data_IF_939652512910
#
_entry.id   IF_939652512910
#
_cell.length_a   1.000
_cell.length_b   1.000
_cell.length_c   1.000
_cell.angle_alpha   90.00
_cell.angle_beta   90.00
_cell.angle_gamma   90.00
#
_symmetry.space_group_name_H-M   'P 1'
#
loop_
_entity.id
_entity.type
_entity.pdbx_description
1 polymer ?
#
# COMPACT_ATOMS: atom_id res chain seq x y z
N UNK A 1 -62.16 24.36 14.17
CA UNK A 1 -61.30 23.55 13.77
C UNK A 1 -59.82 24.50 14.04
N UNK A 2 -58.90 23.82 14.99
CA UNK A 2 -58.07 24.27 15.16
C UNK A 2 -57.03 24.35 14.51
N UNK A 3 -56.01 25.27 14.16
CA UNK A 3 -55.02 25.34 12.93
C UNK A 3 -53.73 24.33 13.20
N UNK A 4 -53.47 23.69 14.02
CA UNK A 4 -52.65 23.24 14.20
C UNK A 4 -53.48 21.73 13.65
N UNK A 5 -54.60 21.57 13.35
CA UNK A 5 -54.90 20.18 12.68
C UNK A 5 -55.06 20.16 11.24
N UNK A 6 -54.79 21.67 10.53
CA UNK A 6 -55.26 21.91 9.54
C UNK A 6 -53.51 21.63 8.78
N UNK A 7 -52.40 22.15 9.82
CA UNK A 7 -51.29 21.87 9.50
C UNK A 7 -50.61 20.26 9.58
N UNK A 8 -51.25 19.47 10.39
CA UNK A 8 -51.23 18.07 9.97
C UNK A 8 -51.57 17.23 8.85
N UNK A 9 -52.75 17.74 8.82
CA UNK A 9 -53.23 17.01 7.84
C UNK A 9 -52.65 17.85 6.15
N UNK A 10 -51.87 19.21 6.27
CA UNK A 10 -51.11 19.81 5.45
C UNK A 10 -49.59 18.84 5.07
N UNK A 11 -48.97 18.70 6.17
CA UNK A 11 -47.79 17.58 6.07
C UNK A 11 -47.82 16.43 5.51
N UNK A 12 -49.17 15.74 6.26
CA UNK A 12 -49.25 14.10 6.00
C UNK A 12 -50.06 14.29 4.17
N UNK A 13 -50.14 15.35 3.69
CA UNK A 13 -50.47 15.26 2.54
C UNK A 13 -49.56 15.56 1.72
N UNK A 14 -48.47 16.31 1.47
CA UNK A 14 -46.84 16.57 0.69
C UNK A 14 -46.28 14.92 1.19
N UNK A 15 -46.24 13.87 2.31
CA UNK A 15 -45.44 13.29 2.62
C UNK A 15 -46.15 11.78 1.62
N UNK A 16 -47.36 11.92 1.51
CA UNK A 16 -48.20 11.22 0.65
C UNK A 16 -47.93 11.59 -1.00
N UNK A 17 -48.00 12.93 -1.32
CA UNK A 17 -47.58 13.29 -2.37
C UNK A 17 -45.94 12.76 -3.30
N UNK A 18 -45.01 13.40 -2.20
CA UNK A 18 -43.79 12.74 -2.20
C UNK A 18 -43.52 11.14 -2.67
N UNK A 19 -44.15 10.52 -1.61
CA UNK A 19 -43.86 8.95 -1.75
C UNK A 19 -44.77 8.57 -3.07
N UNK A 20 -45.85 8.89 -3.73
CA UNK A 20 -46.65 8.73 -4.87
C UNK A 20 -45.50 9.02 -5.76
N UNK A 21 -44.99 10.09 -6.32
CA UNK A 21 -44.11 10.62 -6.64
C UNK A 21 -42.74 9.75 -7.19
N UNK A 22 -42.42 9.39 -5.82
CA UNK A 22 -40.78 8.59 -6.16
C UNK A 22 -41.27 6.72 -6.61
N UNK A 23 -42.80 6.21 -6.61
CA UNK A 23 -43.35 5.34 -7.20
C UNK A 23 -43.99 5.20 -8.05
N UNK A 24 -43.71 6.48 -8.89
CA UNK A 24 -43.97 6.79 -10.17
C UNK A 24 -42.98 7.12 -11.64
N UNK A 25 -41.87 7.51 -10.66
CA UNK A 25 -40.21 7.49 -11.61
C UNK A 25 -40.26 6.64 -12.48
N UNK A 26 -39.63 6.81 -13.96
CA UNK A 26 -39.71 6.11 -14.82
C UNK A 26 -38.40 4.88 -14.05
N UNK A 27 -38.20 3.91 -13.60
CA UNK A 27 -36.76 3.54 -13.57
C UNK A 27 -35.99 3.67 -14.88
N UNK A 28 -34.90 3.67 -15.20
CA UNK A 28 -34.13 3.76 -16.14
C UNK A 28 -33.76 2.14 -16.32
N UNK A 29 -34.27 1.50 -17.66
CA UNK A 29 -34.13 0.53 -17.81
C UNK A 29 -32.97 0.40 -18.90
N UNK A 30 -31.78 0.24 -17.49
CA UNK A 30 -30.20 -0.09 -18.63
C UNK A 30 -30.67 -0.91 -19.02
N UNK A 31 -30.63 -0.61 -20.68
CA UNK A 31 -30.45 -1.87 -21.73
C UNK A 31 -28.67 -2.71 -20.96
N UNK A 32 -29.32 -4.20 -20.53
CA UNK A 32 -28.50 -4.93 -20.79
C UNK A 32 -28.77 -5.92 -21.66
N UNK A 33 -27.51 -5.99 -22.37
CA UNK A 33 -27.42 -7.04 -23.33
C UNK A 33 -27.85 -8.08 -23.05
N UNK A 34 -28.62 -9.30 -24.27
CA UNK A 34 -28.40 -10.73 -23.42
C UNK A 34 -27.40 -11.38 -23.81
N UNK A 35 -26.37 -11.81 -22.53
CA UNK A 35 -25.29 -12.37 -22.63
C UNK A 35 -25.89 -13.66 -21.78
N UNK A 36 -26.04 -14.46 -23.31
CA UNK A 36 -26.70 -16.03 -22.86
C UNK A 36 -25.89 -17.12 -22.14
N UNK A 37 -26.61 -18.02 -21.42
CA UNK A 37 -26.39 -18.82 -20.58
C UNK A 37 -24.99 -18.97 -19.22
N UNK A 38 -25.70 -18.53 -18.16
CA UNK A 38 -25.22 -19.80 -17.42
C UNK A 38 -23.31 -19.09 -16.26
N UNK A 39 -23.36 -18.48 -15.45
CA UNK A 39 -22.75 -18.95 -14.57
C UNK A 39 -23.13 -18.01 -12.77
N UNK A 40 -23.78 -19.20 -11.99
CA UNK A 40 -23.72 -18.92 -10.78
C UNK A 40 -22.98 -18.92 -10.22
N UNK A 41 -22.52 -17.56 -9.44
CA UNK A 41 -21.25 -17.93 -8.52
C UNK A 41 -20.74 -18.90 -7.75
N UNK A 42 -20.12 -19.56 -8.02
CA UNK A 42 -19.78 -20.39 -6.35
C UNK A 42 -18.98 -19.73 -5.50
N UNK A 43 -20.10 -20.02 -3.90
CA UNK A 43 -19.15 -19.29 -3.15
C UNK A 43 -17.65 -19.99 -3.05
N UNK A 44 -17.01 -18.66 -2.72
CA UNK A 44 -15.28 -18.70 -2.79
C UNK A 44 -15.06 -20.18 -1.59
N UNK A 45 -15.05 -21.70 -2.59
CA UNK A 45 -13.88 -22.93 -2.29
C UNK A 45 -12.21 -21.97 -1.92
N UNK A 46 -12.14 -21.89 -0.69
CA UNK A 46 -10.67 -22.12 -0.51
C UNK A 46 -9.86 -23.22 -1.20
N UNK A 47 -8.97 -22.76 -1.99
CA UNK A 47 -7.69 -23.75 -2.85
C UNK A 47 -8.16 -23.55 -4.33
N UNK A 48 -7.85 -22.84 -4.57
CA UNK A 48 -7.09 -22.39 -5.92
C UNK A 48 -5.99 -23.47 -6.44
N UNK A 49 -6.12 -24.65 -7.57
CA UNK A 49 -4.51 -25.59 -7.66
C UNK A 49 -4.02 -24.21 -8.27
N UNK A 50 -2.45 -24.25 -6.98
CA UNK A 50 -1.48 -23.62 -8.06
C UNK A 50 -0.87 -23.78 -9.52
N UNK A 51 -1.50 -23.11 -10.00
CA UNK A 51 -1.07 -22.77 -11.76
C UNK A 51 0.09 -23.10 -11.63
N UNK A 52 0.91 -23.69 -12.45
CA UNK A 52 1.92 -24.67 -12.69
C UNK A 52 2.73 -23.05 -13.52
N UNK A 53 2.93 -22.52 -12.88
CA UNK A 53 4.29 -20.90 -13.73
C UNK A 53 4.72 -21.95 -15.09
N UNK A 54 4.26 -21.63 -16.13
CA UNK A 54 4.88 -21.91 -17.57
C UNK A 54 6.27 -21.29 -17.56
N UNK A 55 6.92 -21.92 -18.53
CA UNK A 55 8.49 -20.80 -18.89
C UNK A 55 8.36 -19.67 -18.75
N UNK A 56 9.50 -19.01 -18.31
CA UNK A 56 8.88 -17.31 -18.78
C UNK A 56 9.44 -17.28 -19.88
N UNK A 57 8.53 -15.95 -20.69
CA UNK A 57 8.63 -15.20 -21.72
C UNK A 57 9.85 -15.34 -22.09
N UNK A 58 10.78 -15.58 -23.25
CA UNK A 58 12.02 -14.58 -23.46
C UNK A 58 11.91 -13.99 -24.83
N UNK A 59 12.73 -12.74 -24.57
CA UNK A 59 12.96 -11.73 -25.78
C UNK A 59 13.36 -12.73 -27.08
N UNK A 60 12.89 -12.20 -28.33
CA UNK A 60 14.01 -12.61 -29.37
C UNK A 60 15.25 -12.95 -29.78
N UNK A 61 15.98 -12.44 -28.48
CA UNK A 61 17.52 -12.56 -28.45
C UNK A 61 17.82 -13.60 -27.14
N UNK A 62 16.64 -14.28 -26.91
CA UNK A 62 16.81 -15.70 -25.44
C UNK A 62 17.13 -14.90 -24.75
N UNK A 63 16.80 -14.36 -23.86
CA UNK A 63 16.74 -13.62 -22.69
C UNK A 63 15.63 -13.32 -21.83
N UNK A 64 15.40 -13.82 -20.91
CA UNK A 64 14.34 -13.13 -20.16
C UNK A 64 13.68 -12.06 -20.45
N UNK A 65 12.16 -12.29 -20.77
CA UNK A 65 11.15 -10.88 -21.06
C UNK A 65 10.78 -10.65 -19.75
N UNK A 66 11.37 -9.59 -19.43
CA UNK A 66 11.10 -9.08 -17.71
C UNK A 66 9.74 -7.96 -18.32
N UNK A 67 9.03 -7.54 -19.15
CA UNK A 67 8.83 -6.73 -19.80
C UNK A 67 7.02 -6.86 -19.35
N UNK A 68 6.18 -5.82 -18.56
CA UNK A 68 4.98 -6.05 -18.10
C UNK A 68 4.69 -4.67 -17.46
N UNK A 69 3.35 -4.92 -16.40
CA UNK A 69 2.69 -3.75 -15.59
C UNK A 69 3.15 -4.42 -13.87
N UNK A 70 4.14 -3.89 -13.64
CA UNK A 70 4.41 -4.03 -12.56
C UNK A 70 3.52 -2.92 -11.59
N UNK A 71 2.65 -3.99 -10.24
CA UNK A 71 2.41 -3.23 -9.52
C UNK A 71 2.61 -3.51 -7.81
N UNK A 72 2.40 -2.46 -6.97
CA UNK A 72 2.60 -2.71 -5.74
C UNK A 72 1.78 -3.13 -4.66
N UNK A 73 0.90 -4.53 -4.40
CA UNK A 73 -0.24 -4.80 -3.90
C UNK A 73 0.11 -4.83 -2.29
N UNK A 74 1.22 -5.18 -1.78
CA UNK A 74 1.22 -5.47 -0.51
C UNK A 74 2.64 -4.79 0.05
N UNK A 75 2.88 -4.59 1.71
CA UNK A 75 4.18 -4.54 2.03
C UNK A 75 5.09 -5.24 2.46
N UNK A 76 6.02 -5.68 1.92
CA UNK A 76 6.82 -6.61 2.28
C UNK A 76 8.44 -5.86 2.61
N UNK A 77 9.48 -6.08 3.88
CA UNK A 77 10.60 -5.42 3.79
C UNK A 77 11.58 -6.23 2.59
N UNK A 78 12.86 -5.32 1.88
CA UNK A 78 13.49 -6.12 1.40
C UNK A 78 14.29 -7.39 1.71
N UNK A 79 14.35 -6.47 3.43
CA UNK A 79 15.36 -7.63 3.79
C UNK A 79 14.60 -8.02 4.75
N UNK A 80 14.71 -9.94 5.19
CA UNK A 80 13.98 -10.49 6.19
C UNK A 80 14.61 -9.83 7.46
N UNK A 81 13.86 -9.34 8.76
CA UNK A 81 13.54 -9.07 9.89
C UNK A 81 14.52 -10.37 10.67
N UNK A 82 15.72 -10.13 11.65
CA UNK A 82 16.17 -11.09 12.33
C UNK A 82 15.59 -12.02 13.10
N UNK A 83 14.09 -11.39 13.69
CA UNK A 83 13.15 -12.16 14.40
C UNK A 83 12.40 -13.65 13.79
N UNK A 84 12.43 -13.73 12.16
CA UNK A 84 12.14 -14.27 11.15
C UNK A 84 13.02 -15.56 11.17
N UNK A 85 14.20 -15.01 11.27
CA UNK A 85 14.93 -16.02 10.69
C UNK A 85 14.68 -16.89 9.09
N UNK A 86 14.85 -17.70 8.99
CA UNK A 86 14.53 -18.95 8.07
C UNK A 86 13.10 -18.67 7.10
N UNK A 87 12.36 -18.01 8.11
CA UNK A 87 11.02 -18.35 8.01
C UNK A 87 10.59 -17.35 6.66
N UNK A 88 10.23 -18.22 5.85
CA UNK A 88 9.58 -17.44 4.42
C UNK A 88 8.29 -16.92 4.64
N UNK A 89 7.33 -17.00 5.46
CA UNK A 89 5.88 -16.91 4.97
C UNK A 89 5.38 -16.41 6.27
N UNK A 90 4.36 -15.52 6.32
CA UNK A 90 4.17 -15.73 7.67
C UNK A 90 2.15 -15.76 7.33
N UNK A 91 1.76 -16.42 8.57
CA UNK A 91 0.70 -16.71 8.82
C UNK A 91 -0.74 -15.39 8.50
N UNK A 92 -1.71 -15.96 8.33
CA UNK A 92 -2.70 -14.50 8.21
C UNK A 92 -3.12 -14.40 9.67
N UNK A 93 -2.92 -15.38 10.62
CA UNK A 93 -2.93 -14.19 11.89
C UNK A 93 -1.61 -13.00 12.12
N UNK A 94 -0.51 -13.75 11.84
CA UNK A 94 0.56 -12.77 12.05
C UNK A 94 0.90 -11.51 11.42
N UNK A 95 0.16 -11.66 9.96
CA UNK A 95 -0.22 -10.54 9.32
C UNK A 95 -0.91 -9.23 9.40
N UNK A 96 -2.50 -9.99 10.12
CA UNK A 96 -3.78 -9.47 10.72
C UNK A 96 -3.25 -8.46 12.25
N UNK A 97 -2.44 -9.37 12.74
CA UNK A 97 -1.47 -8.54 13.92
C UNK A 97 -0.49 -7.09 13.51
N UNK A 98 -0.08 -7.37 12.42
CA UNK A 98 1.31 -6.81 11.69
C UNK A 98 0.21 -5.20 11.17
N UNK A 99 -1.19 -5.14 10.14
CA UNK A 99 -1.51 -4.74 10.20
C UNK A 99 -2.32 -3.52 10.64
N UNK A 100 -2.63 -4.16 11.98
CA UNK A 100 -3.31 -4.03 13.24
C UNK A 100 -1.98 -2.96 14.16
N UNK A 101 -0.89 -3.35 14.05
CA UNK A 101 0.11 -2.19 14.92
C UNK A 101 0.16 -0.94 13.92
N UNK A 102 0.48 -1.45 12.66
CA UNK A 102 0.71 0.06 11.56
C UNK A 102 -0.39 0.52 11.65
N UNK A 103 -1.72 -0.12 11.50
CA UNK A 103 -2.94 1.16 11.92
C UNK A 103 -2.84 1.82 13.06
N UNK A 104 -2.60 1.32 14.56
CA UNK A 104 -2.25 2.15 15.59
C UNK A 104 -1.40 2.70 15.62
N UNK A 105 -0.08 2.98 15.26
CA UNK A 105 1.28 3.64 14.48
C UNK A 105 0.57 5.31 13.70
N UNK A 106 0.23 4.34 12.86
CA UNK A 106 -0.65 5.76 12.01
C UNK A 106 -1.15 6.61 12.47
N UNK A 107 -2.39 6.16 13.38
CA UNK A 107 -3.29 6.79 13.75
C UNK A 107 -2.64 7.36 14.99
N UNK A 108 -1.29 7.36 15.92
CA UNK A 108 -0.83 8.00 16.43
C UNK A 108 -0.53 9.40 16.07
N UNK A 109 0.43 8.58 14.72
CA UNK A 109 0.94 9.98 14.30
C UNK A 109 0.44 10.79 13.73
N UNK A 110 -1.01 10.48 12.59
CA UNK A 110 -1.88 11.75 12.37
C UNK A 110 -2.20 12.37 13.56
N UNK A 111 -2.27 11.71 14.65
CA UNK A 111 -3.05 12.58 16.21
C UNK A 111 -2.34 13.99 16.11
N UNK A 112 -3.28 15.35 16.30
CA UNK A 112 -3.29 16.48 16.47
C UNK A 112 -2.38 17.03 18.19
N UNK A 113 -2.36 15.61 18.99
CA UNK A 113 -1.66 15.67 20.61
C UNK A 113 -0.63 15.64 19.89
N UNK A 114 0.12 14.96 18.81
CA UNK A 114 1.47 15.09 19.15
C UNK A 114 2.21 16.34 18.28
N UNK A 115 1.72 17.27 17.80
CA UNK A 115 1.74 18.66 17.09
C UNK A 115 1.62 20.02 18.35
N UNK A 116 2.65 20.04 18.82
CA UNK A 116 3.27 21.15 19.53
C UNK A 116 3.82 22.46 19.26
N UNK A 117 2.67 23.57 18.63
CA UNK A 117 2.49 24.74 18.04
C UNK A 117 3.78 25.14 17.82
N UNK A 118 4.50 25.32 16.65
CA UNK A 118 5.57 26.46 16.74
C UNK A 118 7.03 25.56 16.79
N UNK A 119 7.14 24.40 17.49
CA UNK A 119 8.35 23.16 17.17
C UNK A 119 8.78 22.74 15.96
N UNK A 120 9.49 21.97 15.08
CA UNK A 120 10.09 21.67 14.00
C UNK A 120 9.23 20.72 13.83
N UNK A 121 8.54 19.71 14.74
CA UNK A 121 7.74 18.74 15.27
C UNK A 121 6.26 19.33 14.38
N UNK A 122 5.84 20.44 14.57
CA UNK A 122 4.82 20.82 14.06
C UNK A 122 4.81 21.11 12.65
N UNK A 123 5.64 21.70 11.92
CA UNK A 123 6.12 21.70 10.51
C UNK A 123 6.60 20.75 10.09
N UNK A 124 7.14 19.57 10.79
CA UNK A 124 7.30 18.29 10.09
C UNK A 124 5.63 17.58 9.82
N UNK A 125 4.87 17.61 11.05
CA UNK A 125 3.62 17.41 10.29
C UNK A 125 2.50 17.64 9.74
N UNK A 126 2.93 18.87 9.12
CA UNK A 126 1.54 19.41 8.37
C UNK A 126 1.42 18.60 6.96
N UNK A 127 1.73 17.16 6.41
CA UNK A 127 1.12 16.50 6.23
C UNK A 127 0.40 14.90 6.78
N UNK A 128 -0.68 15.21 7.18
CA UNK A 128 -1.37 14.32 7.92
C UNK A 128 -1.13 12.40 7.58
N UNK A 129 -0.21 11.89 8.71
CA UNK A 129 0.52 10.59 8.58
C UNK A 129 -0.57 9.52 7.76
N UNK A 130 -2.09 9.66 8.29
CA UNK A 130 -3.39 8.94 7.65
C UNK A 130 -3.68 9.18 6.45
N UNK A 131 -3.48 10.13 5.70
CA UNK A 131 -4.10 10.86 4.36
C UNK A 131 -2.97 10.51 3.23
N UNK A 132 -1.62 11.15 3.47
CA UNK A 132 -0.39 11.38 2.98
C UNK A 132 0.71 9.99 2.81
N UNK A 133 0.63 9.11 4.19
CA UNK A 133 1.16 7.82 3.78
C UNK A 133 0.35 6.66 3.73
N UNK A 134 0.40 6.47 2.73
CA UNK A 134 -1.07 5.49 2.15
C UNK A 134 0.19 4.24 2.63
N UNK A 135 -0.46 3.30 3.68
CA UNK A 135 0.08 1.90 4.14
C UNK A 135 -0.73 0.88 3.42
N UNK A 136 0.28 0.14 2.54
CA UNK A 136 -0.21 -1.31 1.77
C UNK A 136 -0.26 -2.29 2.87
N UNK A 137 -1.41 -3.23 3.03
CA UNK A 137 -1.17 -4.24 3.57
C UNK A 137 -0.05 -5.33 3.86
N UNK A 138 0.32 -5.72 4.91
CA UNK A 138 0.97 -6.31 5.17
C UNK A 138 1.25 -7.95 4.04
N UNK A 139 2.25 -7.88 3.16
CA UNK A 139 2.76 -9.33 2.32
C UNK A 139 2.57 -10.37 3.34
N UNK A 140 2.28 -11.52 2.26
CA UNK A 140 2.55 -13.06 2.70
C UNK A 140 4.35 -13.35 3.34
N UNK A 141 5.05 -12.42 2.53
CA UNK A 141 6.22 -13.13 2.89
C UNK A 141 7.21 -12.10 3.60
N UNK A 142 8.10 -12.53 4.59
CA UNK A 142 8.61 -12.21 5.74
C UNK A 142 9.93 -10.92 4.70
N UNK A 143 10.43 -10.91 3.47
CA UNK A 143 10.67 -10.27 2.68
C UNK A 143 10.80 -10.47 1.28
N UNK A 144 10.88 -9.41 0.43
CA UNK A 144 11.24 -9.60 -1.07
C UNK A 144 12.69 -10.21 -1.65
N UNK A 145 13.54 -10.59 -1.08
CA UNK A 145 14.74 -11.20 -1.23
C UNK A 145 14.17 -12.66 -0.55
N UNK A 146 14.52 -13.47 -2.04
CA UNK A 146 13.96 -14.79 -2.19
C UNK A 146 15.36 -15.96 -1.85
N UNK A 147 15.91 -15.43 -2.55
CA UNK A 147 17.50 -16.31 -2.30
C UNK A 147 18.91 -15.37 -2.02
N UNK A 148 19.70 -15.73 -0.87
CA UNK A 148 19.48 -16.24 0.06
C UNK A 148 18.62 -16.80 0.63
N UNK A 149 18.02 -18.19 1.22
CA UNK A 149 16.72 -18.23 1.96
C UNK A 149 16.64 -17.54 3.55
N UNK A 150 17.65 -16.89 3.71
CA UNK A 150 17.85 -15.87 4.72
C UNK A 150 17.04 -14.82 4.67
N UNK A 151 16.88 -14.23 3.71
CA UNK A 151 16.22 -12.88 3.13
C UNK A 151 16.91 -11.93 2.75
N UNK A 152 17.98 -12.22 3.33
CA UNK A 152 19.75 -11.26 3.41
C UNK A 152 20.20 -10.90 2.15
N UNK A 153 20.33 -9.62 1.53
CA UNK A 153 21.74 -9.07 0.98
C UNK A 153 23.02 -9.65 0.76
N UNK A 154 23.29 -10.66 0.13
CA UNK A 154 24.30 -11.10 0.52
C UNK A 154 25.75 -10.35 0.45
N UNK A 155 27.01 -10.82 1.21
CA UNK A 155 27.70 -10.02 1.34
C UNK A 155 28.75 -9.74 0.00
N UNK A 156 29.19 -8.59 0.38
CA UNK A 156 30.00 -8.12 -1.02
C UNK A 156 31.03 -9.24 -1.18
N UNK A 157 31.33 -9.03 -2.53
CA UNK A 157 32.83 -9.68 -3.02
C UNK A 157 33.38 -9.09 -2.29
N UNK A 158 35.19 -9.41 -2.48
CA UNK A 158 36.12 -9.15 -1.91
C UNK A 158 36.67 -8.17 -2.88
N UNK A 159 36.52 -8.28 -4.33
CA UNK A 159 36.30 -7.34 -5.35
C UNK A 159 35.74 -6.18 -5.26
N UNK A 160 34.39 -6.17 -4.99
CA UNK A 160 33.36 -5.10 -4.67
C UNK A 160 33.70 -4.35 -3.92
N UNK A 161 34.20 -4.96 -2.35
CA UNK A 161 34.88 -4.02 -1.63
C UNK A 161 36.03 -3.21 -1.57
N UNK A 162 36.48 -3.58 -2.73
CA UNK A 162 37.78 -3.28 -2.66
C UNK A 162 37.66 -1.94 -3.59
N UNK A 163 36.70 -2.03 -4.37
CA UNK A 163 36.31 -1.03 -5.51
C UNK A 163 35.64 0.27 -4.14
N UNK A 164 34.63 -0.14 -3.59
CA UNK A 164 33.91 1.28 -2.51
C UNK A 164 34.94 1.30 -2.07
N UNK A 165 35.91 0.80 -1.25
CA UNK A 165 37.14 1.71 -0.32
C UNK A 165 37.91 2.23 -1.03
N UNK A 166 38.34 2.10 -2.92
CA UNK A 166 38.94 2.86 -3.39
C UNK A 166 38.35 4.25 -4.09
N UNK A 167 36.49 4.26 -4.22
CA UNK A 167 35.61 4.97 -4.62
C UNK A 167 34.95 5.83 -3.15
N UNK A 168 35.65 5.56 -2.19
CA UNK A 168 35.43 5.95 -0.76
C UNK A 168 36.49 6.75 -0.74
N UNK A 169 37.73 6.79 -0.70
CA UNK A 169 39.08 7.30 -0.88
C UNK A 169 38.68 8.80 -1.69
N UNK A 170 38.56 8.28 -2.57
CA UNK A 170 38.36 9.36 -4.07
C UNK A 170 36.75 10.39 -3.47
N UNK A 171 35.79 10.11 -3.00
CA UNK A 171 35.00 10.91 -2.62
C UNK A 171 35.31 12.03 -1.41
N UNK A 172 36.15 11.07 -0.47
CA UNK A 172 36.59 11.70 0.76
C UNK A 172 37.78 12.68 0.42
N UNK A 173 38.18 12.76 -0.94
CA UNK A 173 39.35 13.52 -1.31
C UNK A 173 38.91 14.92 -2.11
N UNK A 174 37.73 14.55 -2.56
CA UNK A 174 37.28 15.98 -3.62
C UNK A 174 36.35 16.77 -2.13
N UNK A 175 35.75 15.74 -1.26
CA UNK A 175 35.00 16.47 0.01
C UNK A 175 35.93 17.27 0.82
N UNK A 176 37.00 17.19 0.56
CA UNK A 176 38.23 18.57 1.38
C UNK A 176 38.26 19.59 1.30
N UNK A 177 38.34 20.33 2.26
CA UNK A 177 37.98 21.74 1.76
C UNK A 177 39.32 22.04 1.37
N UNK A 178 39.33 23.39 0.26
CA UNK A 178 39.91 23.53 -1.15
C UNK A 178 41.26 24.19 0.31
N UNK A 179 42.79 23.93 -0.55
CA UNK A 179 43.57 24.74 0.30
C UNK A 179 43.58 26.27 0.90
N UNK A 180 42.75 26.99 0.19
CA UNK A 180 42.45 28.29 0.43
C UNK A 180 41.76 28.20 1.97
N UNK A 181 40.66 27.16 1.99
CA UNK A 181 40.01 27.50 3.37
C UNK A 181 40.44 26.56 4.57
N UNK A 182 41.62 25.71 3.84
CA UNK A 182 42.40 24.98 5.51
C UNK A 182 43.82 25.85 5.62
N UNK A 183 44.33 27.14 4.53
CA UNK A 183 45.40 27.73 5.00
C UNK A 183 45.06 29.23 5.14
N UNK A 184 43.29 29.50 5.22
CA UNK A 184 42.67 30.76 5.21
C UNK A 184 43.27 31.87 4.72
N UNK A 185 43.84 31.54 3.35
CA UNK A 185 44.72 32.02 2.22
C UNK A 185 43.65 33.32 1.88
#
# INVERSE_FOLDING_TARGET
MSRRFLDVLGVAAVLGAVVLLLRFAPRPVGAQTPAGTGSSAPPATTGAPAVKAGPAPTTPWGEPDLQGIWSRDSDEPLQRPAKYGNKEFLTDEERAALDKEISVIVGREAAESRRQRGTEQDVGGAYNAAVFTSHLRTGRRTSMIVDPPDGKIPPLTPEEQKRRAELREYVLALLQATDVCKNKL
#
